data_IF_827394339024
#
_entry.id   IF_827394339024
#
_cell.length_a   1.000
_cell.length_b   1.000
_cell.length_c   1.000
_cell.angle_alpha   90.00
_cell.angle_beta   90.00
_cell.angle_gamma   90.00
#
_symmetry.space_group_name_H-M   'P 1'
#
loop_
_entity.id
_entity.type
_entity.pdbx_description
1 polymer ?
#
# COMPACT_ATOMS: atom_id res chain seq x y z
N UNK A 1 11.80 -24.13 -5.96
CA UNK A 1 11.24 -23.57 -7.13
C UNK A 1 9.66 -23.49 -7.16
N UNK A 2 8.88 -24.43 -6.34
CA UNK A 2 7.09 -24.81 -6.12
C UNK A 2 6.36 -23.52 -5.55
N UNK A 3 7.49 -23.57 -4.17
CA UNK A 3 6.87 -22.07 -3.06
C UNK A 3 6.54 -21.23 -3.43
N UNK A 4 7.92 -20.52 -4.80
CA UNK A 4 8.10 -18.99 -4.92
C UNK A 4 7.26 -18.74 -5.90
N UNK A 5 6.64 -19.70 -6.96
CA UNK A 5 5.37 -20.04 -7.95
C UNK A 5 4.49 -19.96 -7.64
N UNK A 6 3.93 -20.69 -6.57
CA UNK A 6 2.44 -19.91 -6.10
C UNK A 6 2.51 -18.74 -5.14
N UNK A 7 3.44 -18.00 -4.57
CA UNK A 7 4.10 -16.70 -3.67
C UNK A 7 3.60 -15.77 -5.90
N UNK A 8 4.25 -15.99 -6.11
CA UNK A 8 4.07 -15.35 -7.41
C UNK A 8 2.39 -15.18 -8.11
N UNK A 9 1.98 -16.36 -8.41
CA UNK A 9 1.05 -16.53 -8.67
C UNK A 9 -0.22 -15.95 -7.62
N UNK A 10 -0.37 -15.84 -6.36
CA UNK A 10 -1.03 -15.15 -5.03
C UNK A 10 -0.78 -13.43 -5.60
N UNK A 11 0.27 -13.43 -5.74
CA UNK A 11 0.44 -11.56 -6.18
C UNK A 11 -0.06 -11.16 -7.71
N UNK A 12 -0.16 -11.99 -8.42
CA UNK A 12 -0.92 -11.87 -9.54
C UNK A 12 -2.44 -12.11 -9.49
N UNK A 13 -2.73 -13.10 -8.78
CA UNK A 13 -4.36 -13.00 -9.04
C UNK A 13 -4.98 -11.69 -7.90
N UNK A 14 -3.94 -11.11 -6.95
CA UNK A 14 -4.40 -9.65 -6.15
C UNK A 14 -4.28 -8.96 -7.02
N UNK A 15 -3.48 -8.49 -7.92
CA UNK A 15 -3.59 -7.36 -8.85
C UNK A 15 -4.78 -7.48 -9.95
N UNK A 16 -5.33 -8.83 -10.00
CA UNK A 16 -6.32 -8.85 -11.03
C UNK A 16 -7.58 -9.10 -10.46
N UNK A 17 -7.37 -8.41 -9.27
CA UNK A 17 -9.09 -8.77 -8.31
C UNK A 17 -9.30 -9.93 -8.58
N UNK A 18 -8.47 -10.82 -8.02
CA UNK A 18 -9.14 -12.72 -8.47
C UNK A 18 -8.54 -12.59 -6.68
N UNK A 19 -9.70 -12.27 -5.66
CA UNK A 19 -9.83 -13.08 -4.60
C UNK A 19 -9.30 -14.49 -4.08
N UNK A 20 -10.18 -15.59 -4.22
CA UNK A 20 -10.17 -16.47 -3.96
C UNK A 20 -9.24 -17.20 -4.59
N UNK A 21 -8.87 -16.80 -5.81
CA UNK A 21 -7.53 -17.84 -6.59
C UNK A 21 -6.22 -17.38 -5.67
N UNK A 22 -6.10 -15.89 -5.12
CA UNK A 22 -5.06 -15.68 -4.34
C UNK A 22 -5.00 -16.03 -3.25
N UNK A 23 -6.37 -15.85 -2.29
CA UNK A 23 -5.93 -16.88 -0.78
C UNK A 23 -5.78 -18.34 -1.04
N UNK A 24 -6.20 -19.42 -2.27
CA UNK A 24 -5.93 -20.71 -2.38
C UNK A 24 -4.69 -20.61 -2.53
N UNK A 25 -3.80 -19.53 -3.43
CA UNK A 25 -2.73 -19.88 -3.73
C UNK A 25 -1.64 -19.87 -2.65
N UNK A 26 -2.02 -18.23 -1.73
CA UNK A 26 -1.30 -17.69 -0.24
C UNK A 26 -1.25 -19.07 0.26
N UNK A 27 -2.36 -19.78 0.99
CA UNK A 27 -2.63 -21.14 1.59
C UNK A 27 -1.66 -22.19 1.30
N UNK A 28 -1.57 -22.61 0.19
CA UNK A 28 -1.05 -23.64 -0.05
C UNK A 28 0.66 -23.45 -0.51
N UNK A 29 0.95 -22.16 -0.51
CA UNK A 29 2.43 -21.87 -0.11
C UNK A 29 3.01 -22.40 1.07
N UNK A 30 2.10 -21.91 2.36
CA UNK A 30 2.38 -21.84 3.37
C UNK A 30 2.51 -23.84 3.74
N UNK A 31 0.97 -24.49 2.89
CA UNK A 31 1.26 -26.07 3.32
C UNK A 31 2.71 -26.23 2.70
N UNK A 32 3.14 -26.05 1.34
CA UNK A 32 4.50 -26.79 0.86
C UNK A 32 5.04 -26.57 1.62
N UNK A 33 5.48 -25.39 2.23
CA UNK A 33 6.62 -25.18 3.23
C UNK A 33 6.15 -25.93 4.82
N UNK A 34 5.71 -26.74 5.07
CA UNK A 34 5.26 -27.24 6.01
C UNK A 34 5.55 -28.00 5.93
N UNK A 35 5.20 -28.90 4.67
CA UNK A 35 5.62 -30.40 4.54
C UNK A 35 6.85 -30.28 3.42
N UNK A 36 7.93 -29.31 4.02
CA UNK A 36 9.43 -29.97 3.77
C UNK A 36 9.95 -30.07 4.43
N UNK A 37 9.73 -29.67 5.65
CA UNK A 37 10.21 -30.21 6.95
C UNK A 37 11.37 -30.32 7.19
N UNK A 38 12.54 -31.52 7.18
CA UNK A 38 13.90 -31.56 7.31
C UNK A 38 14.30 -31.34 6.05
N UNK A 39 13.78 -31.68 5.07
CA UNK A 39 14.41 -31.87 3.66
C UNK A 39 14.91 -30.70 3.08
N UNK A 40 14.48 -29.23 3.69
CA UNK A 40 15.77 -28.43 3.67
C UNK A 40 16.44 -28.08 4.59
N UNK A 41 17.15 -27.04 4.26
CA UNK A 41 18.38 -26.35 5.37
C UNK A 41 17.78 -25.69 5.94
N UNK A 42 18.06 -25.87 7.24
CA UNK A 42 17.21 -25.04 8.34
C UNK A 42 17.24 -23.49 8.19
N UNK A 43 17.53 -22.51 8.03
CA UNK A 43 17.85 -21.21 7.76
C UNK A 43 17.16 -20.92 6.42
N UNK A 44 17.14 -21.67 5.13
CA UNK A 44 15.74 -21.40 3.96
C UNK A 44 14.37 -22.27 4.15
N UNK A 45 14.30 -22.95 5.15
CA UNK A 45 13.28 -22.79 5.88
C UNK A 45 12.45 -21.91 6.57
N UNK A 46 13.25 -21.30 7.55
CA UNK A 46 12.93 -20.35 8.15
C UNK A 46 13.15 -18.86 7.10
N UNK A 47 13.44 -18.84 6.19
CA UNK A 47 13.52 -17.96 5.34
C UNK A 47 11.59 -18.19 4.33
N UNK A 48 11.71 -19.13 4.10
CA UNK A 48 10.24 -19.86 3.31
C UNK A 48 9.07 -19.79 4.10
N UNK A 49 9.02 -19.97 5.45
CA UNK A 49 8.65 -19.67 6.38
C UNK A 49 7.73 -18.48 6.36
N UNK A 50 8.85 -17.25 6.98
CA UNK A 50 8.50 -15.79 6.72
C UNK A 50 8.24 -15.40 5.77
N UNK A 51 8.20 -15.44 4.78
CA UNK A 51 7.50 -15.68 3.04
C UNK A 51 6.53 -15.49 3.04
N UNK A 52 6.47 -17.38 2.68
CA UNK A 52 4.73 -17.90 2.99
C UNK A 52 4.14 -16.98 4.31
N UNK A 53 3.84 -17.03 5.33
CA UNK A 53 3.38 -16.53 6.09
C UNK A 53 3.13 -14.43 5.94
N UNK A 54 4.00 -14.03 5.16
CA UNK A 54 3.79 -12.52 4.66
C UNK A 54 3.06 -12.08 3.85
N UNK A 55 2.77 -13.30 2.57
CA UNK A 55 2.10 -13.08 1.77
C UNK A 55 0.82 -14.06 1.63
N UNK A 56 0.37 -14.96 2.76
CA UNK A 56 -1.20 -15.30 3.20
C UNK A 56 -1.51 -14.14 3.87
N UNK A 57 -0.59 -13.10 4.76
CA UNK A 57 -1.44 -12.10 5.47
C UNK A 57 -1.57 -11.10 4.71
N UNK A 58 -0.70 -10.58 3.85
CA UNK A 58 -0.97 -9.46 2.73
C UNK A 58 -2.39 -9.69 2.33
N UNK A 59 -2.16 -11.33 1.37
CA UNK A 59 -3.36 -11.85 1.02
C UNK A 59 -5.06 -11.41 1.62
N UNK A 60 -5.19 -12.37 2.81
CA UNK A 60 -6.05 -12.13 3.79
C UNK A 60 -6.18 -10.45 3.87
N UNK A 61 -5.32 -9.73 3.96
CA UNK A 61 -5.66 -7.93 4.04
C UNK A 61 -6.58 -7.55 2.97
N UNK A 62 -5.70 -7.29 2.00
CA UNK A 62 -6.66 -7.12 0.38
C UNK A 62 -7.70 -7.51 0.22
N UNK A 63 -7.76 -8.85 0.66
CA UNK A 63 -9.68 -9.44 0.19
C UNK A 63 -10.22 -9.33 1.89
N UNK A 64 -9.92 -7.71 2.67
CA UNK A 64 -10.54 -7.81 3.68
C UNK A 64 -11.28 -8.96 4.57
N UNK A 65 -10.81 -10.27 4.18
CA UNK A 65 -11.15 -11.57 5.52
C UNK A 65 -10.33 -11.43 6.84
N UNK A 66 -9.10 -10.09 7.07
CA UNK A 66 -8.80 -9.63 8.35
C UNK A 66 -9.81 -9.18 9.10
N UNK A 67 -9.81 -10.14 10.09
CA UNK A 67 -10.31 -9.50 11.45
C UNK A 67 -9.18 -8.73 11.89
N UNK A 68 -8.89 -8.37 13.53
CA UNK A 68 -7.30 -7.85 14.01
C UNK A 68 -6.04 -8.52 12.96
N UNK A 69 -5.04 -7.62 13.08
CA UNK A 69 -4.24 -8.12 12.14
C UNK A 69 -3.05 -8.89 13.22
N UNK A 70 -2.71 -10.32 13.00
CA UNK A 70 -2.19 -11.14 14.05
C UNK A 70 -0.99 -10.48 14.34
N UNK A 71 -0.64 -9.67 15.45
CA UNK A 71 0.53 -9.18 15.71
C UNK A 71 1.82 -10.17 16.14
N UNK A 72 1.41 -11.61 15.92
CA UNK A 72 2.25 -12.83 16.13
C UNK A 72 3.18 -12.55 14.80
N UNK A 73 2.60 -11.81 13.54
CA UNK A 73 3.38 -12.10 12.44
C UNK A 73 4.76 -11.24 12.46
N UNK A 74 4.56 -10.34 13.39
CA UNK A 74 5.86 -9.60 13.64
C UNK A 74 7.22 -9.89 14.71
N UNK A 75 6.49 -10.85 14.90
CA UNK A 75 7.93 -11.87 16.02
C UNK A 75 8.90 -12.55 15.44
N UNK A 76 8.65 -13.06 14.16
CA UNK A 76 9.22 -13.75 13.30
C UNK A 76 10.56 -12.85 12.53
N UNK A 77 10.33 -11.60 12.51
CA UNK A 77 11.17 -10.93 11.62
C UNK A 77 12.74 -10.52 11.84
N UNK A 78 13.46 -11.31 10.67
CA UNK A 78 14.76 -12.06 11.17
C UNK A 78 15.04 -10.93 11.24
N UNK A 79 16.46 -10.99 12.27
CA UNK A 79 17.46 -10.47 13.01
C UNK A 79 18.59 -10.97 12.21
N UNK A 80 18.76 -12.09 11.29
CA UNK A 80 19.93 -13.02 11.39
C UNK A 80 20.41 -12.59 9.80
N UNK A 81 19.34 -11.48 9.23
CA UNK A 81 19.76 -11.23 8.01
C UNK A 81 21.27 -10.77 8.03
N UNK A 82 22.38 -11.05 7.92
CA UNK A 82 23.56 -11.01 7.65
C UNK A 82 23.72 -10.20 5.99
N UNK A 83 24.44 -9.20 5.49
CA UNK A 83 24.65 -8.34 4.73
C UNK A 83 24.75 -8.83 3.03
N UNK A 84 25.14 -10.20 3.67
CA UNK A 84 25.79 -11.50 2.40
C UNK A 84 24.47 -12.39 2.01
N UNK A 85 23.48 -11.96 2.10
CA UNK A 85 22.45 -12.89 1.82
C UNK A 85 22.15 -12.96 0.35
N UNK A 86 22.76 -13.90 -0.37
CA UNK A 86 22.06 -13.87 -1.97
C UNK A 86 20.14 -14.28 -2.21
N UNK A 87 19.63 -13.92 -0.82
CA UNK A 87 18.13 -14.32 -1.39
C UNK A 87 17.75 -13.19 -0.44
N UNK A 88 18.23 -12.09 -0.41
CA UNK A 88 17.67 -10.54 0.40
C UNK A 88 16.33 -10.05 -0.37
N UNK A 89 16.00 -10.12 -1.55
CA UNK A 89 15.31 -9.46 -2.27
C UNK A 89 13.72 -10.16 -1.85
N UNK A 90 13.95 -11.60 -1.63
CA UNK A 90 12.32 -12.42 -1.34
C UNK A 90 12.03 -11.51 0.08
N UNK A 91 13.57 -11.78 1.07
CA UNK A 91 12.86 -11.55 2.40
C UNK A 91 12.73 -9.67 2.22
N UNK A 92 13.03 -8.56 1.47
CA UNK A 92 12.72 -7.16 1.73
C UNK A 92 11.14 -6.76 1.64
N UNK A 93 11.12 -8.21 0.38
CA UNK A 93 9.42 -8.32 -0.18
C UNK A 93 8.37 -8.69 0.99
N UNK A 94 9.02 -9.63 1.97
CA UNK A 94 7.64 -10.35 2.49
C UNK A 94 7.68 -9.44 4.07
N UNK A 95 9.19 -8.26 4.33
CA UNK A 95 8.67 -7.15 5.17
C UNK A 95 8.07 -6.29 4.70
N UNK A 96 8.23 -5.68 3.60
CA UNK A 96 7.33 -4.86 3.15
C UNK A 96 5.81 -4.76 3.44
N UNK A 97 5.20 -6.27 3.02
CA UNK A 97 4.20 -7.37 3.06
C UNK A 97 3.12 -6.35 4.25
N UNK A 98 4.25 -7.06 4.93
CA UNK A 98 4.20 -7.12 6.77
C UNK A 98 4.27 -5.65 7.52
N UNK A 99 4.64 -4.65 6.39
CA UNK A 99 4.84 -3.47 6.88
C UNK A 99 3.53 -3.04 6.58
N UNK A 100 3.04 -3.39 5.41
CA UNK A 100 1.81 -2.85 5.06
C UNK A 100 0.85 -3.28 5.98
N UNK A 101 0.53 -4.39 6.37
CA UNK A 101 -0.31 -4.81 7.33
C UNK A 101 -0.27 -4.11 8.80
N UNK A 102 0.86 -3.93 9.43
CA UNK A 102 1.23 -3.17 10.47
C UNK A 102 0.85 -1.86 10.14
N UNK A 103 1.13 -1.17 9.20
CA UNK A 103 0.42 0.28 9.34
C UNK A 103 -0.69 0.53 9.24
N UNK A 104 -1.97 -0.69 8.05
CA UNK A 104 -3.10 -0.72 8.72
C UNK A 104 -3.61 -1.08 9.27
N UNK A 105 -2.90 -1.58 10.37
CA UNK A 105 -3.74 -1.75 11.58
C UNK A 105 -2.94 -1.25 12.92
N UNK A 106 -2.82 0.17 12.58
CA UNK A 106 -2.25 1.28 13.02
C UNK A 106 -0.90 1.28 13.97
N UNK A 107 0.05 -0.02 13.47
CA UNK A 107 1.21 -0.25 14.57
C UNK A 107 2.22 0.85 14.28
N UNK A 108 2.29 2.23 13.77
CA UNK A 108 2.96 3.12 13.22
C UNK A 108 4.59 2.48 13.76
N UNK A 109 4.99 2.03 14.60
CA UNK A 109 6.47 2.22 14.91
C UNK A 109 7.05 0.56 14.33
N UNK A 110 6.01 -0.18 13.99
CA UNK A 110 6.78 -1.86 13.54
C UNK A 110 6.65 -1.25 12.14
N UNK A 111 5.40 -0.69 11.50
CA UNK A 111 5.91 -0.18 10.48
C UNK A 111 6.92 0.93 10.05
N UNK A 112 7.02 1.55 10.32
CA UNK A 112 8.03 2.56 10.15
C UNK A 112 9.39 1.57 10.27
N UNK A 113 9.59 0.90 10.86
CA UNK A 113 10.89 -0.34 11.17
C UNK A 113 11.06 -0.95 9.94
N UNK A 114 9.91 -1.81 10.12
CA UNK A 114 9.56 -2.74 8.55
C UNK A 114 10.16 -1.95 7.17
N UNK A 115 9.49 -0.96 7.14
CA UNK A 115 9.74 -0.24 6.01
C UNK A 115 11.34 0.33 5.66
N UNK A 116 11.79 0.68 6.63
CA UNK A 116 12.89 1.33 6.77
C UNK A 116 14.25 0.43 6.69
N UNK A 117 14.01 -1.23 7.07
CA UNK A 117 14.62 -1.97 6.88
C UNK A 117 14.82 -2.65 5.54
N UNK A 118 13.22 -2.79 4.95
CA UNK A 118 13.37 -2.91 3.66
C UNK A 118 14.15 -2.63 2.80
N UNK A 119 14.24 -1.09 2.97
CA UNK A 119 15.07 -0.36 1.87
C UNK A 119 16.31 -0.59 2.34
N UNK A 120 16.93 -0.51 3.13
CA UNK A 120 17.89 -0.76 3.92
C UNK A 120 18.73 -2.05 3.13
N UNK A 121 17.22 -3.20 3.34
CA UNK A 121 18.47 -4.74 2.68
C UNK A 121 18.39 -4.52 0.76
N UNK A 122 17.27 -3.38 0.39
CA UNK A 122 16.99 -3.38 -1.21
C UNK A 122 18.28 -2.47 -1.75
N UNK A 123 19.11 -1.62 -1.00
CA UNK A 123 20.38 -0.96 -1.10
C UNK A 123 21.30 -1.56 -1.33
N UNK A 124 21.16 -2.61 -0.07
CA UNK A 124 23.07 -3.24 0.51
C UNK A 124 22.99 -4.24 -0.63
N UNK A 125 21.62 -4.90 -1.03
CA UNK A 125 22.16 -5.54 -2.07
C UNK A 125 22.30 -5.48 -3.15
N UNK A 126 24.21 -6.78 -3.13
CA UNK A 126 24.54 -6.25 -4.88
C UNK A 126 23.94 -6.77 -5.79
N UNK A 127 22.68 -7.78 -5.64
CA UNK A 127 21.91 -8.41 -6.62
C UNK A 127 21.05 -7.63 -7.20
N UNK A 128 20.65 -6.06 -7.16
CA UNK A 128 19.92 -5.41 -7.66
C UNK A 128 20.16 -5.18 -9.12
N UNK A 129 21.55 -5.17 -9.40
CA UNK A 129 21.86 -5.23 -10.62
C UNK A 129 21.27 -6.08 -11.60
N UNK A 130 20.73 -7.58 -11.37
CA UNK A 130 20.67 -8.58 -11.65
C UNK A 130 19.09 -8.15 -12.56
N UNK A 131 19.26 -7.78 -13.53
CA UNK A 131 17.76 -7.86 -14.85
C UNK A 131 16.88 -9.43 -14.40
N UNK A 132 15.69 -9.58 -14.19
CA UNK A 132 15.11 -10.68 -13.85
C UNK A 132 14.88 -11.40 -12.86
N UNK A 133 15.52 -11.23 -11.63
CA UNK A 133 15.94 -11.93 -10.60
C UNK A 133 13.95 -11.61 -10.04
N UNK A 134 13.31 -12.22 -9.97
CA UNK A 134 12.08 -12.07 -9.17
C UNK A 134 11.77 -12.88 -7.88
N UNK A 135 12.00 -12.02 -6.94
CA UNK A 135 11.54 -12.22 -5.70
C UNK A 135 9.95 -12.88 -5.42
N UNK A 136 9.95 -13.55 -4.13
CA UNK A 136 8.91 -14.34 -3.63
C UNK A 136 7.69 -13.22 -4.31
N UNK A 137 6.66 -13.61 -4.67
CA UNK A 137 5.30 -13.40 -5.34
C UNK A 137 5.73 -12.11 -6.50
N UNK A 138 6.50 -12.25 -7.49
CA UNK A 138 7.29 -12.09 -8.40
C UNK A 138 7.18 -10.37 -8.32
N UNK A 139 7.61 -10.16 -7.64
CA UNK A 139 8.70 -8.72 -7.24
C UNK A 139 9.72 -8.52 -7.54
N UNK A 140 9.53 -7.34 -8.12
CA UNK A 140 11.25 -6.83 -8.82
C UNK A 140 11.15 -5.65 -7.35
N UNK A 141 13.40 -5.71 -7.15
CA UNK A 141 13.59 -5.17 -5.92
C UNK A 141 12.94 -3.87 -5.85
N UNK A 142 13.73 -3.15 -7.04
CA UNK A 142 13.28 -2.05 -7.38
C UNK A 142 11.95 -1.64 -6.73
N UNK A 143 10.60 -1.61 -7.51
CA UNK A 143 9.60 -1.83 -7.37
C UNK A 143 9.06 -1.64 -5.32
N UNK A 144 9.86 -2.80 -4.77
CA UNK A 144 9.43 -2.74 -3.84
C UNK A 144 10.33 -1.46 -3.16
N UNK A 145 10.88 -0.89 -3.32
CA UNK A 145 11.96 -0.02 -2.67
C UNK A 145 10.95 1.46 -3.20
N UNK A 146 10.69 1.63 -4.22
CA UNK A 146 9.50 2.54 -4.22
C UNK A 146 8.11 2.58 -3.45
N UNK A 147 7.86 1.48 -3.63
CA UNK A 147 6.62 0.79 -2.69
C UNK A 147 6.85 1.34 -0.84
N UNK A 148 8.34 0.59 -0.46
CA UNK A 148 8.87 1.13 0.64
C UNK A 148 8.93 2.75 0.75
N UNK A 149 9.28 3.58 0.41
CA UNK A 149 9.45 4.95 0.39
C UNK A 149 7.71 5.43 0.15
N UNK A 150 7.10 5.42 -0.67
CA UNK A 150 5.73 5.68 0.03
C UNK A 150 5.05 4.98 0.84
N UNK A 151 5.38 3.82 1.25
CA UNK A 151 4.48 3.66 2.55
C UNK A 151 5.22 4.24 3.76
N UNK A 152 6.63 4.47 3.68
CA UNK A 152 6.93 5.40 4.66
C UNK A 152 6.60 6.86 4.48
N UNK A 153 6.18 7.58 3.20
CA UNK A 153 5.64 8.84 3.40
C UNK A 153 4.20 8.46 3.88
N UNK A 154 2.92 7.59 3.15
CA UNK A 154 2.05 7.77 3.68
C UNK A 154 1.83 7.44 5.14
N UNK A 155 2.39 6.55 5.96
CA UNK A 155 3.23 6.75 7.24
C UNK A 155 3.40 7.98 7.81
N UNK A 156 3.94 8.82 7.41
CA UNK A 156 4.89 10.23 8.11
C UNK A 156 3.44 11.02 7.82
N UNK A 157 2.69 11.10 7.09
CA UNK A 157 1.43 11.70 6.74
C UNK A 157 0.10 11.21 7.67
N UNK A 158 -0.24 10.13 8.07
CA UNK A 158 -1.06 9.70 9.10
C UNK A 158 -0.58 10.15 10.33
N UNK A 159 0.96 10.07 10.34
CA UNK A 159 1.14 10.94 12.21
C UNK A 159 1.43 12.59 12.13
N UNK A 160 1.12 13.46 10.82
CA UNK A 160 0.80 14.48 11.23
C UNK A 160 2.23 14.97 10.48
N UNK A 161 3.20 14.30 10.38
CA UNK A 161 4.24 14.44 10.14
C UNK A 161 4.78 14.97 7.59
N UNK A 162 3.75 15.98 7.66
CA UNK A 162 3.86 16.15 5.98
C UNK A 162 4.91 16.49 5.44
N UNK A 163 6.07 17.15 6.16
CA UNK A 163 7.13 17.57 5.24
C UNK A 163 8.16 16.34 5.23
N UNK A 164 8.04 15.28 5.94
CA UNK A 164 8.77 14.09 6.03
C UNK A 164 7.83 13.32 5.05
N UNK A 165 6.76 12.99 5.39
CA UNK A 165 5.94 12.66 4.09
C UNK A 165 6.40 12.89 2.77
N UNK A 166 6.21 14.79 2.26
CA UNK A 166 6.57 15.23 1.26
C UNK A 166 8.24 14.95 0.32
N UNK A 167 8.86 14.62 1.03
CA UNK A 167 10.21 14.34 0.60
C UNK A 167 10.29 12.45 0.55
N UNK A 168 9.51 11.62 1.39
CA UNK A 168 9.74 10.48 0.96
C UNK A 168 8.84 9.83 -0.28
N UNK A 169 7.46 11.03 -0.40
CA UNK A 169 6.91 10.40 -1.63
C UNK A 169 7.76 11.12 -3.00
N UNK A 170 8.74 12.23 -2.88
CA UNK A 170 8.94 12.75 -3.39
C UNK A 170 10.65 11.55 -4.06
N UNK A 171 11.24 11.32 -3.14
CA UNK A 171 12.15 10.23 -3.68
C UNK A 171 11.54 9.12 -4.09
N UNK A 172 10.39 8.32 -3.73
CA UNK A 172 9.63 7.44 -4.37
C UNK A 172 9.55 7.68 -5.74
N UNK A 173 8.60 9.06 -6.19
CA UNK A 173 8.57 9.59 -7.33
C UNK A 173 9.55 9.43 -8.43
N UNK A 174 10.73 10.08 -7.86
CA UNK A 174 12.12 10.30 -8.43
C UNK A 174 12.44 8.74 -9.39
N UNK A 175 12.68 7.99 -8.42
CA UNK A 175 12.77 6.77 -8.30
C UNK A 175 12.09 5.97 -9.67
N UNK A 176 10.87 6.35 -9.39
CA UNK A 176 9.74 5.51 -9.84
C UNK A 176 9.84 5.75 -11.28
N UNK A 177 9.89 7.04 -12.19
CA UNK A 177 10.09 8.23 -12.81
C UNK A 177 11.26 7.53 -13.45
N UNK A 178 12.40 6.82 -13.20
CA UNK A 178 13.84 6.85 -13.22
C UNK A 178 13.57 5.36 -13.81
N UNK A 179 12.80 4.16 -12.99
CA UNK A 179 12.77 2.73 -13.39
C UNK A 179 11.68 2.45 -14.71
N UNK A 180 10.57 3.10 -14.63
CA UNK A 180 9.37 3.05 -15.62
C UNK A 180 9.22 4.40 -17.01
N UNK A 181 9.81 5.60 -16.13
CA UNK A 181 9.25 6.71 -17.16
C UNK A 181 8.70 7.52 -16.74
N UNK A 182 8.46 8.64 -16.88
CA UNK A 182 8.06 9.67 -16.28
C UNK A 182 6.11 9.66 -16.82
N UNK A 183 5.78 8.68 -17.38
CA UNK A 183 4.03 8.62 -17.76
C UNK A 183 3.54 7.50 -17.54
N UNK A 184 4.61 6.23 -16.80
CA UNK A 184 4.25 5.57 -16.93
C UNK A 184 2.99 5.32 -15.80
N UNK A 185 1.82 4.25 -15.46
CA UNK A 185 0.51 4.12 -14.27
C UNK A 185 1.12 4.14 -12.74
N UNK A 186 2.40 3.50 -12.51
CA UNK A 186 3.24 3.63 -11.05
C UNK A 186 3.42 5.10 -10.92
N UNK A 187 4.03 5.47 -11.62
CA UNK A 187 4.14 7.21 -11.86
C UNK A 187 3.04 7.80 -11.17
N UNK A 188 2.00 7.61 -11.85
CA UNK A 188 0.69 7.72 -11.44
C UNK A 188 -0.16 7.57 -10.04
N UNK A 189 0.63 6.68 -9.59
CA UNK A 189 0.39 6.01 -7.86
C UNK A 189 1.10 7.06 -7.11
N UNK A 190 2.22 7.24 -7.52
CA UNK A 190 2.75 7.82 -6.44
C UNK A 190 2.24 9.35 -6.19
N UNK A 191 1.94 9.78 -7.52
CA UNK A 191 1.26 10.97 -7.66
C UNK A 191 0.04 11.00 -6.77
N UNK A 192 -1.29 9.76 -7.02
CA UNK A 192 -2.28 10.07 -5.98
C UNK A 192 -1.42 10.43 -4.73
N UNK A 193 -0.60 9.67 -3.79
CA UNK A 193 -0.06 9.40 -2.80
C UNK A 193 0.68 11.01 -2.32
N UNK A 194 1.22 11.58 -2.94
CA UNK A 194 1.64 12.83 -3.24
C UNK A 194 0.38 13.87 -2.84
N UNK A 195 -0.56 13.67 -4.00
CA UNK A 195 -1.92 14.41 -3.75
C UNK A 195 -2.25 14.38 -2.89
N UNK A 196 -2.64 13.45 -1.74
CA UNK A 196 -3.16 12.55 -0.46
C UNK A 196 -2.14 13.68 0.90
N UNK A 197 -0.82 13.97 0.63
CA UNK A 197 -0.25 14.52 1.30
C UNK A 197 -0.57 16.05 1.51
N UNK A 198 -0.87 16.96 0.15
CA UNK A 198 -1.14 17.95 0.33
C UNK A 198 -2.39 18.13 0.58
N UNK A 199 -3.39 17.36 -0.18
CA UNK A 199 -4.70 17.85 0.63
C UNK A 199 -5.27 17.35 2.11
N UNK A 200 -4.05 16.87 2.70
CA UNK A 200 -4.26 16.37 4.54
C UNK A 200 -3.27 17.93 4.91
N UNK A 201 -2.48 18.15 4.28
CA UNK A 201 -1.60 19.27 4.70
C UNK A 201 -2.66 20.67 4.62
N UNK A 202 -3.66 20.78 3.76
CA UNK A 202 -4.28 21.98 3.03
C UNK A 202 -5.17 21.97 3.66
N UNK A 203 -6.18 20.98 4.67
CA UNK A 203 -7.31 21.23 5.10
C UNK A 203 -7.35 22.57 6.63
N UNK A 204 -6.99 23.62 6.34
CA UNK A 204 -7.62 24.31 6.49
C UNK A 204 -7.21 26.07 5.71
N UNK A 205 -6.14 26.02 5.11
CA UNK A 205 -5.67 27.53 3.98
C UNK A 205 -5.85 27.43 2.85
N UNK A 206 -6.98 26.47 1.89
CA UNK A 206 -7.77 27.25 0.90
C UNK A 206 -7.13 26.81 -0.39
N UNK A 207 -5.78 26.81 -0.46
CA UNK A 207 -5.08 26.58 -1.92
C UNK A 207 -4.98 25.10 -2.31
N UNK A 208 -6.60 24.79 -2.63
CA UNK A 208 -5.96 23.37 -2.79
C UNK A 208 -5.93 22.84 -4.53
N UNK A 209 -5.19 23.91 -4.90
CA UNK A 209 -4.85 23.78 -6.23
C UNK A 209 -3.13 23.02 -7.06
N UNK A 210 -2.71 22.54 -5.84
CA UNK A 210 -1.32 21.51 -5.81
C UNK A 210 -1.90 20.14 -5.93
N UNK A 211 -2.82 19.41 -4.82
CA UNK A 211 -3.93 18.44 -4.65
C UNK A 211 -4.44 18.04 -5.62
N UNK A 212 -4.94 19.16 -6.41
CA UNK A 212 -5.98 18.95 -7.70
C UNK A 212 -4.95 18.60 -9.09
N UNK A 213 -4.49 18.97 -9.27
CA UNK A 213 -3.57 19.05 -10.24
C UNK A 213 -2.62 17.96 -9.92
N UNK A 214 -2.37 16.76 -9.39
CA UNK A 214 -1.74 16.32 -8.74
C UNK A 214 -2.63 15.17 -8.81
N UNK A 215 -3.72 15.09 -8.92
CA UNK A 215 -4.96 13.76 -9.46
C UNK A 215 -5.52 13.93 -10.47
N UNK A 216 -5.18 15.23 -11.16
CA UNK A 216 -5.76 15.42 -12.77
C UNK A 216 -4.66 14.49 -13.29
N UNK A 217 -3.57 14.92 -12.75
CA UNK A 217 -2.58 14.09 -13.66
C UNK A 217 -1.70 12.35 -13.25
N UNK A 218 -2.18 11.50 -11.49
CA UNK A 218 -2.20 11.12 -11.49
C UNK A 218 -3.73 9.82 -12.92
N UNK A 219 -5.00 10.54 -12.60
CA UNK A 219 -5.96 9.88 -13.61
C UNK A 219 -5.20 10.07 -15.30
N UNK A 220 -4.56 10.81 -15.58
CA UNK A 220 -4.18 11.05 -17.04
C UNK A 220 -3.38 9.31 -17.24
N UNK A 221 -2.16 9.60 -16.13
CA UNK A 221 -1.44 8.34 -16.36
C UNK A 221 -1.42 7.31 -16.15
N UNK A 222 -3.04 6.99 -15.43
CA UNK A 222 -3.36 5.44 -15.01
C UNK A 222 -4.62 5.50 -16.36
N UNK A 223 -4.72 6.40 -17.41
CA UNK A 223 -4.97 6.47 -18.43
C UNK A 223 -7.19 5.93 -18.11
N UNK A 224 -7.38 7.21 -17.10
CA UNK A 224 -8.55 6.93 -16.82
C UNK A 224 -9.87 7.63 -17.49
N UNK A 225 -11.17 6.65 -18.29
CA UNK A 225 -11.85 6.96 -19.08
C UNK A 225 -12.12 8.17 -18.52
N UNK A 226 -12.28 8.59 -19.80
CA UNK A 226 -13.43 10.10 -19.58
C UNK A 226 -14.58 9.99 -18.72
N UNK A 227 -15.55 11.07 -18.10
CA UNK A 227 -16.49 10.24 -17.29
C UNK A 227 -17.89 10.77 -18.11
N UNK A 228 -17.84 11.49 -18.81
CA UNK A 228 -19.00 11.82 -20.12
C UNK A 228 -18.72 11.16 -21.06
N UNK A 229 -18.15 9.86 -21.26
CA UNK A 229 -17.87 8.78 -22.05
C UNK A 229 -19.00 7.55 -21.59
N UNK A 230 -19.39 6.97 -21.83
CA UNK A 230 -20.59 6.01 -21.14
C UNK A 230 -19.23 4.92 -21.27
N UNK A 231 -19.38 4.26 -19.73
CA UNK A 231 -18.81 2.94 -19.35
C UNK A 231 -18.97 2.13 -20.50
N UNK A 232 -17.86 1.12 -20.94
CA UNK A 232 -17.41 0.49 -22.42
C UNK A 232 -17.45 -1.01 -21.75
N UNK A 233 -17.49 -1.16 -20.75
CA UNK A 233 -17.53 -2.39 -19.80
C UNK A 233 -16.13 -3.12 -19.63
N UNK A 234 -15.17 -2.44 -20.37
CA UNK A 234 -13.83 -2.62 -20.80
C UNK A 234 -13.02 -2.62 -19.00
N UNK A 235 -12.40 -4.10 -19.17
CA UNK A 235 -11.67 -3.97 -17.35
C UNK A 235 -10.61 -2.73 -17.08
N UNK A 236 -10.59 -2.08 -16.23
CA UNK A 236 -10.01 -1.17 -16.05
C UNK A 236 -8.28 -1.53 -15.03
N UNK A 237 -7.51 -1.21 -15.61
CA UNK A 237 -6.23 -1.84 -14.28
C UNK A 237 -6.37 -0.08 -13.40
N UNK A 238 -5.86 -0.81 -12.21
CA UNK A 238 -5.71 0.51 -10.89
C UNK A 238 -7.35 0.84 -10.71
N UNK A 239 -8.55 0.51 -11.22
CA UNK A 239 -9.16 1.04 -10.62
C UNK A 239 -9.34 1.10 -8.87
N UNK A 240 -9.13 0.59 -8.52
CA UNK A 240 -9.20 1.20 -6.63
C UNK A 240 -8.57 2.52 -6.31
N UNK A 241 -7.70 2.53 -7.52
CA UNK A 241 -6.87 4.07 -7.03
C UNK A 241 -7.32 5.26 -7.85
N UNK A 242 -7.85 4.84 -8.98
CA UNK A 242 -8.53 5.63 -9.95
C UNK A 242 -9.98 6.16 -9.27
N UNK A 243 -10.48 4.75 -8.32
CA UNK A 243 -11.71 5.67 -8.17
C UNK A 243 -11.54 6.47 -6.51
N UNK A 244 -10.05 6.35 -5.54
CA UNK A 244 -9.84 7.08 -4.43
C UNK A 244 -9.64 8.63 -5.17
N UNK A 245 -8.58 8.28 -6.24
CA UNK A 245 -8.29 9.86 -6.75
C UNK A 245 -9.52 10.78 -7.60
N UNK A 246 -10.31 9.30 -8.12
CA UNK A 246 -11.50 10.51 -8.30
C UNK A 246 -12.37 10.97 -6.75
N UNK A 247 -12.58 10.27 -6.29
CA UNK A 247 -13.66 10.66 -5.09
C UNK A 247 -12.90 11.16 -3.72
N UNK A 248 -11.75 11.74 -4.26
CA UNK A 248 -10.55 12.66 -3.30
C UNK A 248 -10.56 14.19 -4.15
N UNK A 249 -10.89 13.66 -5.22
CA UNK A 249 -10.27 14.91 -6.55
C UNK A 249 -11.50 15.63 -6.37
N UNK A 250 -12.73 15.10 -6.06
CA UNK A 250 -14.38 15.98 -6.05
C UNK A 250 -14.52 16.00 -4.18
N UNK A 251 -13.91 15.41 -3.12
CA UNK A 251 -13.60 16.34 -2.46
C UNK A 251 -13.39 17.64 -2.41
N UNK A 252 -11.96 17.88 -3.29
CA UNK A 252 -11.30 18.91 -3.28
C UNK A 252 -12.83 20.08 -4.22
N UNK A 253 -12.46 19.93 -5.53
CA UNK A 253 -13.38 20.85 -6.20
C UNK A 253 -14.79 20.94 -5.17
N UNK A 254 -15.71 20.44 -5.05
CA UNK A 254 -16.97 20.59 -4.72
C UNK A 254 -16.86 21.65 -3.57
N UNK A 255 -15.89 22.13 -3.28
CA UNK A 255 -15.49 24.02 -2.26
C UNK A 255 -15.32 24.26 -3.28
N UNK A 256 -15.38 24.30 -4.28
CA UNK A 256 -14.73 25.47 -5.45
C UNK A 256 -16.24 26.23 -5.86
N UNK A 257 -16.55 27.26 -6.30
CA UNK A 257 -17.39 27.79 -6.65
C UNK A 257 -18.28 26.68 -7.82
N UNK A 258 -18.86 26.95 -8.58
CA UNK A 258 -19.37 26.56 -9.50
C UNK A 258 -19.20 24.73 -10.52
N UNK A 259 -18.39 24.36 -9.54
CA UNK A 259 -18.23 23.28 -9.44
C UNK A 259 -18.15 21.80 -8.77
N UNK A 260 -19.42 21.94 -8.69
CA UNK A 260 -20.45 20.91 -7.81
C UNK A 260 -20.85 19.73 -8.91
N UNK A 261 -21.08 19.70 -9.98
CA UNK A 261 -21.59 18.59 -11.15
C UNK A 261 -20.55 17.96 -11.38
N UNK A 262 -19.19 18.86 -11.72
CA UNK A 262 -18.09 17.73 -12.01
C UNK A 262 -18.13 16.69 -10.49
N UNK A 263 -17.80 17.73 -9.16
CA UNK A 263 -17.63 16.91 -8.37
C UNK A 263 -18.54 15.30 -8.01
N UNK A 264 -19.93 15.53 -8.14
CA UNK A 264 -21.21 14.68 -8.09
C UNK A 264 -20.26 13.58 -9.29
N UNK A 265 -20.38 13.64 -10.33
CA UNK A 265 -19.94 12.86 -11.57
C UNK A 265 -18.80 12.16 -10.93
N UNK A 266 -17.56 12.71 -10.58
CA UNK A 266 -16.41 11.78 -10.72
C UNK A 266 -16.76 10.89 -9.31
N UNK A 267 -17.69 11.32 -8.32
CA UNK A 267 -17.96 10.66 -7.05
C UNK A 267 -18.91 9.63 -7.80
N UNK A 268 -19.81 9.86 -8.18
CA UNK A 268 -20.50 8.64 -8.72
C UNK A 268 -19.80 7.37 -9.54
N UNK A 269 -18.81 8.05 -10.57
CA UNK A 269 -18.11 7.06 -11.39
C UNK A 269 -17.54 6.34 -10.13
N UNK A 270 -16.48 7.16 -9.51
CA UNK A 270 -15.66 6.62 -8.08
C UNK A 270 -16.18 4.98 -7.27
N UNK A 271 -17.40 5.45 -6.98
CA UNK A 271 -18.66 4.56 -6.17
C UNK A 271 -19.33 3.57 -7.16
N UNK A 272 -19.21 4.06 -8.43
CA UNK A 272 -19.67 2.70 -9.11
C UNK A 272 -18.46 1.19 -9.21
N UNK A 273 -17.04 2.34 -9.90
CA UNK A 273 -16.14 1.29 -10.11
C UNK A 273 -15.03 0.67 -9.17
N UNK A 274 -15.34 1.09 -8.00
CA UNK A 274 -14.91 0.81 -6.70
C UNK A 274 -14.94 -0.86 -6.90
N UNK A 275 -13.81 -1.54 -6.40
CA UNK A 275 -13.92 -3.01 -6.31
C UNK A 275 -13.29 -3.19 -4.49
N UNK A 276 -13.00 -2.83 -4.14
CA UNK A 276 -12.71 -2.85 -2.98
C UNK A 276 -13.42 -3.50 -1.66
N UNK A 277 -13.58 -4.22 -0.96
CA UNK A 277 -14.32 -5.48 -0.27
C UNK A 277 -14.77 -4.52 0.53
N UNK A 278 -15.06 -3.18 0.85
CA UNK A 278 -16.15 -2.37 1.56
C UNK A 278 -16.41 -0.94 0.74
N UNK A 279 -17.51 0.00 1.20
CA UNK A 279 -18.11 0.93 0.38
C UNK A 279 -16.87 2.13 0.35
N UNK A 280 -16.78 2.19 -0.64
CA UNK A 280 -15.76 3.98 -0.76
C UNK A 280 -15.97 5.01 -0.04
N UNK A 281 -17.01 5.10 0.74
CA UNK A 281 -18.04 6.10 1.55
C UNK A 281 -17.01 6.14 2.69
N UNK A 282 -16.82 4.43 3.05
CA UNK A 282 -16.68 4.39 4.57
C UNK A 282 -15.07 4.68 4.74
N UNK A 283 -14.46 4.47 4.06
CA UNK A 283 -12.89 4.65 3.13
C UNK A 283 -12.65 6.41 3.78
N UNK A 284 -13.26 6.89 3.20
CA UNK A 284 -12.86 8.03 2.95
C UNK A 284 -13.48 8.96 3.90
N UNK A 285 -14.08 8.35 4.92
CA UNK A 285 -14.79 9.01 7.00
C UNK A 285 -13.48 8.63 7.45
N UNK A 286 -12.76 7.33 7.35
CA UNK A 286 -11.83 7.56 8.51
C UNK A 286 -10.66 8.37 8.08
N UNK A 287 -10.39 8.61 7.08
CA UNK A 287 -9.50 9.95 6.50
C UNK A 287 -9.81 10.97 6.64
N UNK A 288 -10.93 11.06 7.20
CA UNK A 288 -11.09 12.57 7.53
C UNK A 288 -11.19 13.22 8.65
N UNK A 289 -11.32 11.85 9.90
CA UNK A 289 -11.17 12.03 11.37
C UNK A 289 -9.63 12.18 11.55
N UNK A 290 -9.44 13.76 12.15
CA UNK A 290 -8.20 13.81 13.00
C UNK A 290 -8.12 12.95 14.05
N UNK A 291 -7.69 11.83 14.33
CA UNK A 291 -7.08 11.41 15.83
C UNK A 291 -5.72 11.48 16.06
N UNK A 292 -4.59 12.02 15.39
CA UNK A 292 -3.39 11.83 16.08
C UNK A 292 -3.32 13.04 16.69
N UNK A 293 -3.99 14.40 16.89
CA UNK A 293 -3.20 15.88 16.71
C UNK A 293 -3.95 16.34 17.66
N UNK A 294 -5.18 15.75 18.87
CA UNK A 294 -5.67 16.11 20.24
C UNK A 294 -4.60 15.23 21.00
N UNK A 295 -3.74 14.44 21.59
CA UNK A 295 -3.80 13.64 22.83
C UNK A 295 -2.19 14.42 23.20
N UNK A 296 -1.68 15.37 22.39
CA UNK A 296 -0.26 16.03 22.83
C UNK A 296 -0.62 17.06 23.80
N UNK A 297 -1.90 17.66 23.90
CA UNK A 297 -2.42 18.90 24.79
C UNK A 297 -2.90 18.66 26.20
N UNK A 298 -3.29 17.53 26.37
CA UNK A 298 -3.98 16.96 27.64
C UNK A 298 -2.90 16.11 28.61
N UNK A 299 -1.97 16.83 29.33
CA UNK A 299 -1.30 15.98 30.09
C UNK A 299 -2.07 14.69 31.13
N UNK A 300 -1.82 14.25 32.10
CA UNK A 300 -1.68 13.40 33.01
C UNK A 300 -1.75 11.59 32.45
N UNK A 301 -1.15 11.05 32.98
CA UNK A 301 -0.87 9.59 32.84
C UNK A 301 -2.47 9.00 33.59
N UNK A 302 -3.08 7.61 32.54
CA UNK A 302 -3.56 6.49 33.50
C UNK A 302 -4.81 6.37 32.26
N UNK A 303 -5.12 4.51 31.79
CA UNK A 303 -5.90 4.67 31.25
C UNK A 303 -6.07 5.17 30.16
N UNK A 304 -5.80 4.53 29.04
CA UNK A 304 -5.74 4.15 27.50
C UNK A 304 -7.12 3.66 26.70
N UNK A 305 -8.16 4.66 26.75
CA UNK A 305 -9.19 4.24 26.32
C UNK A 305 -9.15 5.45 25.30
N UNK A 306 -8.44 5.63 24.48
CA UNK A 306 -7.71 6.39 23.32
C UNK A 306 -9.03 6.03 22.29
N UNK A 307 -9.55 7.21 22.04
CA UNK A 307 -10.94 7.12 21.21
C UNK A 307 -10.72 6.03 19.79
N UNK A 308 -11.55 5.10 19.81
CA UNK A 308 -11.64 4.13 18.69
C UNK A 308 -11.67 4.94 17.24
N UNK A 309 -10.77 5.38 16.21
CA UNK A 309 -11.36 5.12 15.27
C UNK A 309 -9.88 4.42 14.85
N UNK A 310 -10.56 2.70 14.43
CA UNK A 310 -9.47 1.96 13.96
C UNK A 310 -9.36 1.82 12.23
N UNK A 311 -8.05 2.02 11.92
CA UNK A 311 -7.47 1.69 10.49
C UNK A 311 -7.42 2.82 9.55
N UNK A 312 -6.30 2.56 8.65
CA UNK A 312 -5.57 3.71 7.84
C UNK A 312 -5.89 3.01 6.72
N UNK A 313 -6.16 4.20 5.41
CA UNK A 313 -5.94 3.81 3.91
C UNK A 313 -4.37 3.89 3.61
N UNK A 314 -4.07 2.77 3.62
CA UNK A 314 -2.75 2.67 2.46
C UNK A 314 -2.82 2.14 0.93
N UNK A 315 -1.72 3.26 -0.13
CA UNK A 315 -2.01 2.29 -1.02
C UNK A 315 -0.26 1.84 -1.36
N UNK A 316 -1.25 0.50 -1.71
CA UNK A 316 0.33 -0.43 -2.38
C UNK A 316 0.33 0.06 -3.31
N UNK A 317 1.81 0.49 -4.26
CA UNK A 317 2.06 0.48 -5.06
C UNK A 317 2.17 -0.25 -6.38
N UNK A 318 2.59 -1.13 -5.89
CA UNK A 318 3.14 -2.49 -6.67
C UNK A 318 1.60 -3.15 -7.04
N UNK A 319 0.78 -3.66 -6.13
CA UNK A 319 -0.47 -3.72 -6.36
C UNK A 319 -1.48 -2.90 -7.49
N UNK A 320 -1.41 -1.54 -7.31
CA UNK A 320 -2.55 -0.50 -7.54
C UNK A 320 -3.46 -0.44 -7.21
N UNK A 321 -3.17 -1.37 -5.68
CA UNK A 321 -4.95 -1.22 -5.07
C UNK A 321 -4.55 -0.59 -3.58
N UNK A 322 -5.85 -0.37 -2.78
CA UNK A 322 -6.18 0.30 -2.05
C UNK A 322 -6.14 -0.96 -0.92
N UNK A 323 -5.35 -0.52 0.36
CA UNK A 323 -5.33 -1.60 1.68
C UNK A 323 -6.41 -0.76 2.75
N UNK A 324 -7.12 -1.17 3.82
CA UNK A 324 -8.13 -0.35 4.36
C UNK A 324 -8.24 -1.70 5.80
N UNK A 325 -8.46 -1.55 7.07
CA UNK A 325 -9.00 -2.10 7.88
C UNK A 325 -10.14 -1.58 8.67
N UNK A 326 -11.62 -1.55 8.75
CA UNK A 326 -12.20 -1.21 9.74
C UNK A 326 -12.49 -1.57 11.39
N UNK A 327 -12.72 -1.28 12.53
CA UNK A 327 -13.10 -1.97 13.68
C UNK A 327 -14.00 -2.79 13.17
N UNK A 328 -14.68 -3.74 13.65
CA UNK A 328 -15.71 -4.05 14.12
C UNK A 328 -16.36 -3.99 15.21
#
# INVERSE_FOLDING_TARGET
>A
MTVAALEALAGLCLRLHQEEPALKFAHSSGLLVTAAGDAVPTDELKELQFRSKAVAALAALVCARCGAVDTRLFEDVPTWLGENSRRTAGVAAAMFSLAQCAHVGGYFKIAGELYGRTIAIIRNSKDAASEGTLASVAMAPDEVHVGALAGLGQLASHIGKFDEAEGKITEALTLAEKINGDKHPRVGVILACLADVYARRERGTGDNIIPEGLYRRCLEYLGSPSIDVPDTGKQVDFVDIMALSRARYAEIISKSLNRGEEADKLQKWASKMWKGPRPLMDLMKVDSAQTTLKEKSKGSATNSTIGKVEGHVVIDVRLGRVIWKVSS
#
